data_IF_151873462733
#
_entry.id   IF_151873462733
#
_cell.length_a   1.000
_cell.length_b   1.000
_cell.length_c   1.000
_cell.angle_alpha   90.00
_cell.angle_beta   90.00
_cell.angle_gamma   90.00
#
_symmetry.space_group_name_H-M   'P 1'
#
loop_
_entity.id
_entity.type
_entity.pdbx_description
1 polymer ?
#
# COMPACT_ATOMS: atom_id res chain seq x y z
N UNK A 1 3.96 -15.34 -12.62
CA UNK A 1 4.21 -14.23 -11.34
C UNK A 1 2.92 -13.77 -10.48
N UNK A 2 2.91 -13.76 -9.68
CA UNK A 2 1.73 -13.30 -8.92
C UNK A 2 1.21 -12.24 -9.02
N UNK A 3 0.56 -11.57 -9.37
CA UNK A 3 0.17 -9.97 -9.87
C UNK A 3 0.06 -9.21 -8.37
N UNK A 4 -0.25 -7.82 -8.86
CA UNK A 4 0.20 -7.01 -7.78
C UNK A 4 -0.43 -6.95 -6.26
N UNK A 5 -0.30 -6.59 -5.20
CA UNK A 5 -1.23 -6.71 -4.09
C UNK A 5 -2.08 -6.06 -4.23
N UNK A 6 -3.54 -6.60 -3.86
CA UNK A 6 -4.40 -5.21 -3.05
C UNK A 6 -5.55 -5.92 -2.20
N UNK A 7 -6.44 -4.70 -1.90
CA UNK A 7 -7.17 -5.03 -0.80
C UNK A 7 -8.11 -5.97 -1.01
N UNK A 8 -8.71 -6.07 -0.01
CA UNK A 8 -10.22 -7.40 -0.05
C UNK A 8 -11.37 -6.79 -0.77
N UNK A 9 -11.07 -5.58 -1.22
CA UNK A 9 -12.02 -4.84 -2.24
C UNK A 9 -11.89 -5.23 -3.65
N UNK A 10 -10.93 -6.05 -3.95
CA UNK A 10 -10.78 -6.37 -5.13
C UNK A 10 -11.03 -8.43 -5.08
N UNK A 11 -11.48 -8.79 -4.06
CA UNK A 11 -11.79 -9.91 -3.66
C UNK A 11 -12.35 -10.93 -4.81
N UNK A 12 -13.62 -9.75 -5.90
CA UNK A 12 -13.80 -10.34 -7.15
C UNK A 12 -12.99 -10.18 -8.59
N UNK A 13 -11.48 -9.55 -8.10
CA UNK A 13 -10.65 -9.97 -9.21
C UNK A 13 -9.47 -10.69 -8.80
N UNK A 14 -9.44 -11.34 -7.77
CA UNK A 14 -8.43 -12.35 -7.14
C UNK A 14 -7.84 -13.43 -8.03
N UNK A 15 -8.33 -13.49 -8.80
CA UNK A 15 -8.04 -14.48 -9.94
C UNK A 15 -6.55 -13.65 -10.82
N UNK A 16 -6.42 -12.24 -11.05
CA UNK A 16 -5.58 -11.70 -11.49
C UNK A 16 -4.70 -11.12 -10.20
N UNK A 17 -5.51 -11.18 -8.96
CA UNK A 17 -4.64 -9.73 -8.22
C UNK A 17 -4.60 -10.35 -6.78
N UNK A 18 -3.45 -10.39 -6.16
CA UNK A 18 -3.19 -11.18 -4.89
C UNK A 18 -4.02 -10.51 -4.19
N UNK A 19 -4.96 -11.25 -3.31
CA UNK A 19 -5.99 -10.17 -2.16
C UNK A 19 -5.89 -11.50 -0.84
N UNK A 20 -6.08 -10.33 0.23
CA UNK A 20 -6.04 -11.51 1.11
C UNK A 20 -7.20 -12.06 1.21
N UNK A 21 -7.10 -12.99 2.28
CA UNK A 21 -8.60 -14.26 2.53
C UNK A 21 -9.08 -13.46 3.67
N UNK A 22 -10.52 -13.19 3.27
CA UNK A 22 -11.46 -12.88 4.24
C UNK A 22 -11.31 -14.18 5.52
N UNK A 23 -12.05 -13.67 6.47
CA UNK A 23 -11.97 -14.27 8.11
C UNK A 23 -13.53 -14.58 7.49
N UNK A 24 -14.29 -16.20 7.29
CA UNK A 24 -15.27 -16.58 7.21
C UNK A 24 -16.04 -16.03 8.49
N UNK A 25 -17.65 -15.61 8.38
CA UNK A 25 -17.95 -15.34 9.68
C UNK A 25 -19.05 -16.36 10.78
N UNK A 26 -17.65 -16.65 11.77
CA UNK A 26 -17.66 -17.83 12.61
C UNK A 26 -16.54 -19.23 12.36
N UNK A 27 -15.74 -18.61 11.58
CA UNK A 27 -14.42 -19.58 11.84
C UNK A 27 -13.51 -18.91 11.84
N UNK A 28 -12.30 -19.74 12.18
CA UNK A 28 -10.69 -19.40 12.43
C UNK A 28 -10.16 -19.16 10.97
N UNK A 29 -9.56 -18.38 10.14
CA UNK A 29 -8.44 -18.53 9.03
C UNK A 29 -7.49 -20.57 9.44
N UNK A 30 -7.19 -21.15 8.71
CA UNK A 30 -6.05 -21.94 8.29
C UNK A 30 -4.80 -21.10 9.00
N UNK A 31 -4.33 -21.54 9.56
CA UNK A 31 -2.66 -21.43 9.51
C UNK A 31 -1.64 -20.58 8.32
N UNK A 32 -2.17 -21.30 7.02
CA UNK A 32 -1.57 -20.73 6.53
C UNK A 32 -1.88 -19.58 5.62
N UNK A 33 -3.41 -19.40 5.80
CA UNK A 33 -3.95 -18.37 5.37
C UNK A 33 -3.78 -17.17 6.36
N UNK A 34 -3.31 -17.70 7.56
CA UNK A 34 -3.06 -16.47 8.67
C UNK A 34 -1.35 -15.71 8.73
N UNK A 35 -0.32 -16.89 8.08
CA UNK A 35 0.57 -16.25 8.05
C UNK A 35 0.42 -15.44 6.44
N UNK A 36 -0.18 -15.95 5.47
CA UNK A 36 -0.23 -15.17 4.07
C UNK A 36 -0.88 -14.00 4.63
N UNK A 37 -1.80 -13.58 5.51
CA UNK A 37 -2.04 -12.51 5.65
C UNK A 37 -1.59 -11.44 6.34
N UNK A 38 -0.59 -12.34 7.18
CA UNK A 38 0.41 -11.75 8.20
C UNK A 38 1.25 -11.04 7.36
N UNK A 39 1.89 -12.11 6.05
CA UNK A 39 3.07 -11.32 5.28
C UNK A 39 2.54 -10.15 4.23
N UNK A 40 1.43 -9.97 3.65
CA UNK A 40 0.88 -9.27 3.33
C UNK A 40 0.56 -8.10 3.57
N UNK A 41 -0.15 -7.96 5.19
CA UNK A 41 -0.46 -6.88 5.90
C UNK A 41 1.04 -6.06 6.00
N UNK A 42 1.75 -7.11 6.39
CA UNK A 42 3.29 -6.44 6.07
C UNK A 42 3.81 -5.68 4.88
N UNK A 43 3.58 -5.83 3.79
CA UNK A 43 3.77 -5.68 2.69
C UNK A 43 3.32 -3.63 2.82
N UNK A 44 1.51 -4.24 3.21
CA UNK A 44 1.14 -2.94 2.69
C UNK A 44 1.18 -2.10 3.80
N UNK A 45 1.61 -2.67 5.28
CA UNK A 45 1.98 -1.49 6.16
C UNK A 45 3.26 -0.68 6.09
N UNK A 46 4.15 -1.27 4.89
CA UNK A 46 5.08 -0.10 4.82
C UNK A 46 4.83 0.96 3.30
N UNK A 47 3.79 0.26 2.71
CA UNK A 47 3.12 1.18 1.37
C UNK A 47 2.42 2.15 2.11
N UNK A 48 1.74 1.79 3.18
CA UNK A 48 0.33 2.71 4.04
C UNK A 48 1.42 4.12 4.75
N UNK A 49 2.61 3.62 5.49
CA UNK A 49 3.25 4.37 6.10
C UNK A 49 3.96 5.19 5.21
N UNK A 50 4.30 4.59 3.97
CA UNK A 50 5.12 5.83 3.02
C UNK A 50 4.24 6.61 2.64
N UNK A 51 2.84 6.62 1.93
CA UNK A 51 1.82 7.39 1.79
C UNK A 51 1.41 8.47 2.96
N UNK A 52 1.07 7.54 4.11
CA UNK A 52 1.25 8.62 5.23
C UNK A 52 2.34 9.80 5.25
N UNK A 53 3.48 9.35 5.39
CA UNK A 53 4.53 10.16 5.40
C UNK A 53 4.63 11.22 4.47
N UNK A 54 4.54 10.72 2.76
CA UNK A 54 4.25 11.85 1.66
C UNK A 54 2.95 12.71 2.48
N UNK A 55 1.85 12.49 2.57
CA UNK A 55 1.02 12.96 3.24
C UNK A 55 1.01 14.41 4.10
N UNK A 56 1.96 13.78 5.24
CA UNK A 56 2.16 14.81 5.94
C UNK A 56 3.36 15.64 5.90
N UNK A 57 4.40 15.42 5.19
CA UNK A 57 5.40 15.90 4.61
C UNK A 57 4.77 17.07 3.73
N UNK A 58 4.00 16.77 2.75
CA UNK A 58 3.45 17.40 2.16
C UNK A 58 1.99 18.02 1.30
N UNK A 59 1.65 18.89 1.98
CA UNK A 59 0.32 19.28 2.16
C UNK A 59 -0.64 19.30 0.70
N UNK A 60 0.00 19.30 -0.48
CA UNK A 60 -0.20 19.36 -2.10
C UNK A 60 -0.51 17.67 -2.40
N UNK A 61 -0.51 16.82 -1.31
CA UNK A 61 -0.23 15.85 -1.50
C UNK A 61 -1.65 14.88 -0.85
N UNK A 62 -2.40 15.94 -0.12
CA UNK A 62 -3.51 15.54 0.53
C UNK A 62 -4.91 15.58 -0.38
N UNK A 63 -5.10 16.44 -1.42
CA UNK A 63 -6.26 16.45 -1.87
C UNK A 63 -5.59 16.51 -3.27
N UNK A 64 -4.78 15.59 -3.66
CA UNK A 64 -5.04 15.29 -5.49
C UNK A 64 -6.17 14.68 -6.04
N UNK A 65 -6.87 15.45 -7.26
CA UNK A 65 -7.99 15.47 -7.95
C UNK A 65 -7.04 14.97 -9.53
N UNK A 66 -5.55 15.25 -9.59
CA UNK A 66 -5.24 14.44 -10.86
C UNK A 66 -5.24 13.25 -10.79
N UNK A 67 -5.10 12.95 -12.49
CA UNK A 67 -5.29 11.37 -13.19
C UNK A 67 -4.29 10.99 -12.26
N UNK A 68 -4.41 9.54 -12.37
CA UNK A 68 -3.72 8.90 -11.30
C UNK A 68 -2.23 8.34 -12.12
N UNK A 69 -1.97 8.51 -13.23
CA UNK A 69 -1.46 8.25 -14.39
C UNK A 69 -0.10 9.05 -13.92
N UNK A 70 -0.34 10.72 -14.32
CA UNK A 70 0.45 11.94 -13.89
C UNK A 70 0.70 11.76 -12.68
N UNK A 71 0.00 12.03 -11.33
CA UNK A 71 0.25 11.96 -10.01
C UNK A 71 1.72 11.02 -9.99
N UNK A 72 1.51 9.52 -10.19
CA UNK A 72 2.97 8.95 -9.97
C UNK A 72 4.31 9.23 -10.02
N UNK A 73 4.29 10.46 -10.87
CA UNK A 73 6.22 11.10 -11.82
C UNK A 73 6.13 12.50 -10.84
N UNK A 74 5.13 12.95 -9.85
CA UNK A 74 4.66 13.85 -9.17
C UNK A 74 5.21 13.31 -7.44
N UNK A 75 4.93 12.03 -7.36
CA UNK A 75 5.00 11.62 -6.08
C UNK A 75 6.33 10.60 -6.25
N UNK A 76 6.85 10.29 -7.12
CA UNK A 76 8.07 9.62 -7.12
C UNK A 76 8.85 10.93 -6.78
N UNK A 77 8.93 12.26 -7.48
CA UNK A 77 9.85 13.19 -7.10
C UNK A 77 9.93 13.72 -5.78
N UNK A 78 8.67 13.41 -4.93
CA UNK A 78 8.41 14.59 -3.68
C UNK A 78 9.08 12.89 -2.80
N UNK A 79 8.87 11.94 -3.15
CA UNK A 79 9.53 10.84 -2.44
C UNK A 79 11.77 11.51 -2.45
N UNK A 80 11.80 11.45 -3.82
CA UNK A 80 13.40 11.34 -3.62
C UNK A 80 13.46 12.99 -2.32
N UNK A 81 12.55 14.16 -2.88
CA UNK A 81 13.06 15.01 -1.70
C UNK A 81 12.84 14.34 -0.59
N UNK A 82 11.81 13.76 -0.34
CA UNK A 82 11.23 13.55 0.88
C UNK A 82 12.97 12.35 1.79
N UNK A 83 13.11 11.74 1.08
CA UNK A 83 14.36 10.78 1.69
C UNK A 83 15.81 11.30 1.22
N UNK A 84 16.25 13.14 0.57
CA UNK A 84 17.07 13.57 0.68
C UNK A 84 17.05 14.18 2.46
N UNK A 85 15.83 14.88 2.25
CA UNK A 85 15.40 15.37 3.62
C UNK A 85 15.47 14.41 4.91
N UNK A 86 15.20 13.47 4.76
CA UNK A 86 15.46 12.65 5.65
C UNK A 86 16.75 12.17 6.26
N UNK A 87 17.33 11.83 4.75
CA UNK A 87 18.91 11.47 5.07
C UNK A 87 20.30 12.19 5.61
N UNK A 88 19.33 13.87 5.33
CA UNK A 88 19.99 14.94 6.18
C UNK A 88 19.54 15.00 7.56
N UNK A 89 19.66 13.72 8.24
CA UNK A 89 18.93 14.59 9.49
C UNK A 89 21.07 14.17 10.51
N UNK A 90 21.04 15.76 10.35
CA UNK A 90 22.46 15.89 11.12
C UNK A 90 22.14 15.54 12.80
#
# INVERSE_FOLDING_TARGET
>A
MPGPWADLGYEGEADTIVVAFKKPKNEKLGGIQQQFNRAHNRLRAVGERGNSLLKTTFKALRNISLCPWKIGDIVAAALVILHINHQRTT
#
